data_IF_664305694055
#
_entry.id   IF_664305694055
#
_cell.length_a   1.000
_cell.length_b   1.000
_cell.length_c   1.000
_cell.angle_alpha   90.00
_cell.angle_beta   90.00
_cell.angle_gamma   90.00
#
_symmetry.space_group_name_H-M   'P 1'
#
loop_
_entity.id
_entity.type
_entity.pdbx_description
1 polymer ?
#
# COMPACT_ATOMS: atom_id res chain seq x y z
N UNK A 1 0.65 -16.91 -22.20
CA UNK A 1 0.70 -16.66 -21.27
C UNK A 1 -0.13 -15.13 -20.63
N UNK A 2 -0.62 -14.84 -20.40
CA UNK A 2 -0.71 -13.24 -20.27
C UNK A 2 0.23 -12.95 -18.90
N UNK A 3 1.33 -11.95 -19.24
CA UNK A 3 2.07 -11.03 -18.63
C UNK A 3 0.61 -10.06 -17.61
N UNK A 4 0.28 -10.08 -16.48
CA UNK A 4 -0.60 -8.88 -15.91
C UNK A 4 0.21 -7.74 -15.60
N UNK A 5 0.43 -7.09 -15.55
CA UNK A 5 1.76 -5.88 -15.31
C UNK A 5 1.20 -5.86 -14.10
N UNK A 6 0.16 -6.58 -13.28
CA UNK A 6 -0.24 -6.29 -11.81
C UNK A 6 0.49 -6.79 -10.59
N UNK A 7 0.93 -8.37 -11.38
CA UNK A 7 1.83 -9.11 -10.85
C UNK A 7 3.58 -9.23 -10.72
N UNK A 8 3.72 -7.82 -11.41
CA UNK A 8 4.87 -7.48 -11.24
C UNK A 8 5.17 -6.41 -10.41
N UNK A 9 5.37 -6.60 -9.07
CA UNK A 9 6.09 -6.06 -7.86
C UNK A 9 6.52 -4.74 -8.30
N UNK A 10 7.43 -3.90 -7.60
CA UNK A 10 8.09 -2.61 -7.90
C UNK A 10 9.66 -2.52 -7.00
N UNK A 11 9.92 -2.14 -7.89
CA UNK A 11 11.52 -1.68 -7.39
C UNK A 11 12.10 -0.12 -7.06
N UNK A 12 12.87 0.33 -6.60
CA UNK A 12 13.12 1.75 -6.12
C UNK A 12 12.98 2.93 -7.42
N UNK A 13 12.95 2.13 -8.46
CA UNK A 13 12.43 3.24 -9.74
C UNK A 13 11.72 3.20 -10.65
N UNK A 14 10.92 2.28 -10.43
CA UNK A 14 9.77 2.21 -11.29
C UNK A 14 7.88 2.35 -10.23
N UNK A 15 8.31 2.38 -9.03
CA UNK A 15 7.26 2.73 -7.50
C UNK A 15 6.02 3.60 -8.34
N UNK A 16 6.68 4.81 -9.00
CA UNK A 16 5.56 5.72 -9.29
C UNK A 16 4.72 4.64 -10.73
N UNK A 17 5.09 4.05 -11.69
CA UNK A 17 3.93 3.53 -11.92
C UNK A 17 2.60 3.38 -11.66
N UNK A 18 2.45 2.50 -9.98
CA UNK A 18 1.61 2.23 -9.04
C UNK A 18 0.30 3.63 -9.72
N UNK A 19 -0.94 3.41 -10.03
CA UNK A 19 -2.12 4.12 -9.85
C UNK A 19 -2.92 4.46 -8.54
N UNK A 20 -2.39 5.39 -8.57
CA UNK A 20 -3.28 5.41 -7.07
C UNK A 20 -5.14 5.73 -6.61
N UNK A 21 -5.80 5.30 -5.97
CA UNK A 21 -6.78 5.09 -5.83
C UNK A 21 -7.91 6.51 -4.69
N UNK A 22 -7.69 7.88 -5.78
CA UNK A 22 -8.12 8.87 -5.04
C UNK A 22 -9.59 9.28 -5.49
N UNK A 23 -9.95 10.63 -4.18
CA UNK A 23 -11.24 11.08 -4.85
C UNK A 23 -12.57 10.67 -4.13
N UNK A 24 -12.30 9.22 -4.22
CA UNK A 24 -13.93 8.63 -3.05
C UNK A 24 -13.21 7.25 -2.35
N UNK A 25 -14.55 6.96 -1.53
CA UNK A 25 -13.76 5.80 -0.60
C UNK A 25 -14.09 4.61 -1.90
N UNK A 26 -13.19 3.43 -1.72
CA UNK A 26 -13.64 2.28 -2.99
C UNK A 26 -14.93 1.79 -1.97
N UNK A 27 -15.21 0.72 -3.27
CA UNK A 27 -15.94 -0.05 -2.88
C UNK A 27 -15.33 -1.73 -3.58
N UNK A 28 -16.41 -2.77 -3.08
CA UNK A 28 -16.09 -4.23 -3.83
C UNK A 28 -16.28 -4.10 -5.01
N UNK A 29 -16.73 -3.20 -5.82
CA UNK A 29 -15.86 -3.55 -7.60
C UNK A 29 -14.97 -2.68 -7.84
N UNK A 30 -14.69 -2.07 -7.03
CA UNK A 30 -13.02 -1.20 -7.46
C UNK A 30 -11.99 -2.47 -7.18
N UNK A 31 -12.23 -3.13 -5.91
CA UNK A 31 -11.36 -4.58 -5.18
C UNK A 31 -11.12 -5.34 -6.30
N UNK A 32 -12.36 -5.87 -6.80
CA UNK A 32 -12.40 -6.92 -7.94
C UNK A 32 -11.59 -6.56 -8.93
N UNK A 33 -11.69 -5.08 -9.52
CA UNK A 33 -11.44 -4.53 -10.65
C UNK A 33 -10.02 -4.03 -10.46
N UNK A 34 -9.36 -4.71 -9.44
CA UNK A 34 -7.87 -4.57 -8.93
C UNK A 34 -7.18 -2.94 -9.06
N UNK A 35 -8.64 -1.86 -8.65
CA UNK A 35 -8.24 -0.21 -8.75
C UNK A 35 -7.94 0.12 -7.45
N UNK A 36 -8.47 -0.48 -6.09
CA UNK A 36 -7.93 -0.24 -4.74
C UNK A 36 -7.71 -1.76 -3.95
N UNK A 37 -7.45 -1.53 -2.75
CA UNK A 37 -6.72 -2.35 -2.09
C UNK A 37 -7.74 -2.98 -1.10
N UNK A 38 -8.80 -2.24 -0.79
CA UNK A 38 -9.37 -2.56 0.25
C UNK A 38 -10.74 -2.01 0.18
N UNK A 39 -11.58 -2.02 0.67
CA UNK A 39 -13.29 -1.80 0.80
C UNK A 39 -14.09 -2.06 2.03
N UNK A 40 -14.09 -1.21 2.91
CA UNK A 40 -14.70 -1.60 4.39
C UNK A 40 -16.15 -1.00 4.51
N UNK A 41 -16.46 -2.28 4.13
CA UNK A 41 -18.42 -2.04 4.32
C UNK A 41 -19.00 -2.30 5.43
N UNK A 42 -17.93 -2.34 6.66
CA UNK A 42 -18.89 -2.48 8.22
C UNK A 42 -18.11 -1.17 8.69
N UNK A 43 -17.92 0.02 8.16
CA UNK A 43 -17.56 1.22 8.33
C UNK A 43 -18.61 2.06 8.21
N UNK A 44 -18.27 3.26 9.04
CA UNK A 44 -19.15 4.63 8.71
C UNK A 44 -18.43 5.60 8.31
N UNK A 45 -19.37 6.49 7.65
CA UNK A 45 -18.68 7.85 7.16
C UNK A 45 -17.26 7.93 6.32
N UNK A 46 -17.08 7.30 5.60
CA UNK A 46 -16.21 6.64 5.05
C UNK A 46 -15.55 8.05 3.82
N UNK A 47 -14.49 8.36 4.11
CA UNK A 47 -14.05 10.10 3.11
C UNK A 47 -12.81 9.47 2.97
N UNK A 48 -12.17 9.88 1.15
CA UNK A 48 -10.88 10.07 1.33
C UNK A 48 -10.39 11.25 1.96
N UNK A 49 -9.21 10.88 2.02
CA UNK A 49 -7.71 11.62 2.47
C UNK A 49 -7.10 12.09 1.65
N UNK A 50 -6.81 13.53 1.71
CA UNK A 50 -6.13 14.77 0.61
C UNK A 50 -4.57 13.99 0.46
N UNK A 51 -3.96 13.17 0.67
CA UNK A 51 -2.43 12.94 0.43
C UNK A 51 -2.37 12.82 -1.11
N UNK A 52 -0.68 13.37 -1.20
CA UNK A 52 0.20 13.09 -2.41
C UNK A 52 0.26 11.29 -2.25
N UNK A 53 -0.12 10.78 -3.28
CA UNK A 53 -0.37 9.47 -3.55
C UNK A 53 0.24 9.74 -5.09
N UNK A 54 0.62 8.46 -5.56
CA UNK A 54 1.35 7.01 -4.52
C UNK A 54 2.53 7.89 -3.83
N UNK A 55 2.90 7.24 -2.33
CA UNK A 55 3.60 7.27 -1.55
C UNK A 55 4.37 6.82 -0.96
N UNK A 56 5.90 6.86 -1.06
CA UNK A 56 6.73 5.63 -0.23
C UNK A 56 6.38 5.46 1.27
N UNK A 57 6.22 4.55 1.81
CA UNK A 57 6.15 4.27 3.65
C UNK A 57 6.91 2.96 4.05
N UNK A 58 7.33 3.42 5.11
CA UNK A 58 7.86 2.25 5.79
C UNK A 58 6.61 1.81 7.06
N UNK A 59 5.95 0.76 6.60
CA UNK A 59 4.95 0.10 7.62
C UNK A 59 5.69 -0.84 8.73
N UNK A 60 5.16 -0.88 9.89
CA UNK A 60 5.39 -1.70 11.01
C UNK A 60 4.62 -2.78 11.29
N UNK A 61 4.42 -4.03 10.43
CA UNK A 61 3.84 -5.03 10.62
C UNK A 61 4.33 -6.20 11.71
N UNK A 62 3.39 -6.97 12.10
CA UNK A 62 3.91 -7.94 12.91
C UNK A 62 5.19 -8.82 12.99
N UNK A 63 5.54 -8.71 11.44
CA UNK A 63 6.93 -9.21 11.58
C UNK A 63 8.07 -8.53 10.84
N UNK A 64 7.58 -7.27 11.42
CA UNK A 64 9.07 -6.02 11.41
C UNK A 64 8.38 -4.90 10.71
N UNK A 65 9.59 -3.95 9.95
CA UNK A 65 9.11 -3.12 9.40
C UNK A 65 9.40 -3.38 7.74
N UNK A 66 8.53 -3.24 6.85
CA UNK A 66 8.72 -3.28 5.82
C UNK A 66 8.60 -2.23 4.81
N UNK A 67 8.97 -1.89 3.80
CA UNK A 67 8.40 -0.63 2.72
C UNK A 67 7.49 -1.05 2.09
N UNK A 68 6.55 -0.54 1.37
CA UNK A 68 5.75 0.02 0.64
C UNK A 68 5.55 1.36 -0.21
N UNK A 69 4.20 0.92 -0.59
CA UNK A 69 3.78 2.16 -1.79
C UNK A 69 2.12 2.52 -1.13
N UNK A 70 2.02 3.44 -0.47
CA UNK A 70 0.65 3.80 -0.18
C UNK A 70 0.36 4.20 -2.00
N UNK A 71 -1.06 3.48 -2.13
CA UNK A 71 -2.04 3.82 -3.38
C UNK A 71 -3.43 4.55 -3.09
N UNK A 72 -3.93 4.00 -2.01
CA UNK A 72 -5.28 4.34 -1.15
C UNK A 72 -5.21 5.25 0.27
N UNK A 73 -6.15 6.04 0.24
CA UNK A 73 -6.03 6.50 1.92
C UNK A 73 -7.12 7.13 1.92
N UNK A 74 -7.74 6.05 3.44
CA UNK A 74 -9.28 6.47 3.28
C UNK A 74 -9.42 6.61 4.92
N UNK A 75 -10.54 7.91 5.32
CA UNK A 75 -10.82 7.83 6.72
C UNK A 75 -11.95 7.05 7.15
N UNK A 76 -12.26 6.50 8.12
CA UNK A 76 -13.31 5.44 8.77
C UNK A 76 -14.04 5.80 9.48
N UNK A 77 -14.78 6.27 10.48
CA UNK A 77 -15.31 5.79 11.54
C UNK A 77 -16.37 4.66 11.94
N UNK A 78 -14.95 4.19 13.39
CA UNK A 78 -16.08 2.75 13.91
C UNK A 78 -16.64 2.55 14.67
N UNK A 79 -17.72 1.76 14.45
CA UNK A 79 -19.13 1.29 15.75
C UNK A 79 -19.22 2.23 16.49
N UNK A 80 -17.93 2.45 17.42
CA UNK A 80 -17.57 3.16 18.65
C UNK A 80 -17.72 4.80 18.16
N UNK A 81 -16.96 4.90 17.22
CA UNK A 81 -17.52 6.52 16.64
C UNK A 81 -15.77 7.13 16.52
N UNK A 82 -14.88 6.19 16.64
CA UNK A 82 -13.33 6.73 16.30
C UNK A 82 -13.23 6.83 15.04
N UNK A 83 -12.44 7.57 14.55
CA UNK A 83 -12.19 7.66 13.33
C UNK A 83 -10.79 7.27 13.04
N UNK A 84 -10.60 6.06 12.09
CA UNK A 84 -9.40 5.18 12.01
C UNK A 84 -9.21 5.94 10.29
N UNK A 85 -7.49 6.19 10.33
CA UNK A 85 -7.15 6.45 9.08
C UNK A 85 -6.52 5.16 8.68
N UNK A 86 -6.60 4.39 7.28
CA UNK A 86 -6.86 3.74 7.11
C UNK A 86 -5.88 3.50 5.10
N UNK A 87 -4.75 2.94 5.29
CA UNK A 87 -3.84 2.82 3.82
C UNK A 87 -4.24 1.17 3.09
N UNK A 88 -4.42 1.74 1.75
CA UNK A 88 -4.11 0.64 1.06
C UNK A 88 -3.25 0.39 0.38
N UNK A 89 -2.19 -0.21 1.08
CA UNK A 89 -0.66 -0.51 0.51
C UNK A 89 -0.19 -1.51 -0.77
N UNK A 90 0.62 -1.18 -1.67
CA UNK A 90 1.27 -2.02 -2.42
C UNK A 90 2.71 -2.83 -1.59
N UNK A 91 3.08 -4.01 -1.62
CA UNK A 91 4.28 -4.51 -1.30
C UNK A 91 5.30 -4.76 -2.71
N UNK A 92 6.69 -4.42 -2.11
CA UNK A 92 7.26 -4.97 -3.56
C UNK A 92 7.22 -5.94 -4.02
N UNK A 93 6.81 -7.05 -3.74
CA UNK A 93 6.04 -8.69 -4.70
C UNK A 93 4.97 -8.49 -5.25
N UNK A 94 4.84 -6.80 -5.10
CA UNK A 94 3.42 -6.67 -5.75
C UNK A 94 1.70 -7.11 -5.35
N UNK A 95 2.30 -7.59 -3.41
CA UNK A 95 0.74 -7.62 -3.07
C UNK A 95 0.07 -7.02 -2.70
N UNK A 96 -1.11 -6.77 -2.27
CA UNK A 96 -1.63 -5.15 -1.49
C UNK A 96 -1.91 -5.53 0.10
N UNK A 97 -2.02 -4.81 0.39
CA UNK A 97 -1.73 -4.74 1.97
C UNK A 97 -2.43 -3.66 2.56
N UNK A 98 -3.00 -3.75 4.36
CA UNK A 98 -3.94 -2.93 4.84
C UNK A 98 -2.95 -2.73 6.31
N UNK A 99 -2.84 -1.46 6.00
CA UNK A 99 -2.49 -0.46 7.54
C UNK A 99 -3.14 0.87 7.90
N UNK A 100 -2.96 1.04 9.04
CA UNK A 100 -3.55 2.04 9.87
C UNK A 100 -2.35 3.19 8.83
N UNK A 101 -2.85 4.37 9.17
CA UNK A 101 -1.88 5.64 9.24
C UNK A 101 -1.01 5.94 9.85
N UNK A 102 -1.25 5.49 11.22
CA UNK A 102 -0.67 5.73 12.51
C UNK A 102 0.87 4.39 12.86
N UNK A 103 0.18 3.44 12.09
CA UNK A 103 1.51 2.31 11.92
C UNK A 103 2.23 2.66 10.79
N UNK A 104 2.51 3.44 10.03
CA UNK A 104 3.56 3.85 9.11
C UNK A 104 4.10 4.96 9.36
N UNK A 105 5.02 5.07 8.12
CA UNK A 105 5.83 6.40 8.00
C UNK A 105 6.09 7.00 6.72
N UNK A 106 5.52 7.88 6.88
CA UNK A 106 6.05 8.76 5.42
C UNK A 106 7.34 9.34 4.88
N UNK A 107 7.73 8.34 4.03
CA UNK A 107 9.46 8.34 3.84
C UNK A 107 9.60 9.05 2.13
N UNK A 108 10.95 9.47 1.57
CA UNK A 108 11.22 10.16 0.53
C UNK A 108 11.70 9.24 -0.07
N UNK A 109 11.32 9.34 -1.53
CA UNK A 109 11.97 7.91 -2.34
C UNK A 109 13.64 7.35 -2.48
N UNK A 110 13.93 8.77 -1.82
CA UNK A 110 15.68 8.69 -1.47
C UNK A 110 15.61 7.82 0.30
N UNK A 111 14.67 7.66 0.56
CA UNK A 111 15.51 7.25 1.89
C UNK A 111 15.99 5.98 1.64
N UNK A 112 17.50 5.60 2.41
CA UNK A 112 17.88 4.88 2.35
C UNK A 112 17.42 3.70 2.95
N UNK A 113 16.08 3.76 4.38
CA UNK A 113 16.06 2.52 4.90
C UNK A 113 14.51 2.10 3.92
N UNK A 114 13.84 2.87 3.44
CA UNK A 114 13.07 2.45 2.31
C UNK A 114 13.36 1.48 1.38
N UNK A 115 14.77 2.16 0.54
CA UNK A 115 15.25 1.38 -0.92
C UNK A 115 15.56 0.14 -0.28
N UNK A 116 16.51 -0.01 1.04
CA UNK A 116 16.98 -1.30 1.26
C UNK A 116 15.83 -2.34 2.00
N UNK A 117 15.12 -1.92 2.06
CA UNK A 117 13.68 -2.76 2.60
C UNK A 117 13.27 -3.08 0.92
N UNK A 118 13.09 -2.49 -0.27
CA UNK A 118 12.39 -2.78 -1.44
C UNK A 118 13.50 -4.01 -1.69
N UNK A 119 15.01 -3.22 -1.91
CA UNK A 119 16.09 -3.97 -2.40
C UNK A 119 16.31 -5.71 -1.90
N UNK A 120 15.83 -6.00 -0.35
CA UNK A 120 15.93 -7.07 0.56
C UNK A 120 14.57 -7.81 -0.49
N UNK A 121 13.39 -7.19 -0.49
CA UNK A 121 11.95 -7.87 -0.51
C UNK A 121 12.13 -8.22 -2.05
N UNK A 122 12.47 -7.52 -3.14
CA UNK A 122 12.92 -7.52 -4.38
C UNK A 122 13.94 -9.08 -4.69
N UNK A 123 14.76 -8.57 -3.85
CA UNK A 123 16.58 -9.59 -4.14
C UNK A 123 15.97 -10.81 -3.38
N UNK A 124 15.62 -10.78 -2.46
CA UNK A 124 15.07 -12.65 -1.78
C UNK A 124 14.55 -13.30 -3.00
N UNK A 125 14.07 -13.08 -4.08
CA UNK A 125 13.38 -13.57 -4.89
C UNK A 125 14.51 -14.25 -6.06
N UNK A 126 15.77 -13.73 -5.83
CA UNK A 126 16.50 -14.07 -7.27
C UNK A 126 17.65 -14.76 -5.99
N UNK A 127 17.58 -15.40 -5.13
CA UNK A 127 18.16 -16.79 -4.74
C UNK A 127 19.16 -17.16 -3.81
N UNK A 128 19.25 -17.40 -2.56
CA UNK A 128 20.25 -18.20 -1.81
C UNK A 128 19.57 -20.45 -2.24
N UNK A 129 19.92 -21.03 -3.02
CA UNK A 129 20.31 -22.13 -3.35
C UNK A 129 21.56 -22.66 -3.39
N UNK A 130 22.23 -22.73 -2.46
CA UNK A 130 23.87 -23.59 -2.59
C UNK A 130 23.71 -24.45 -1.69
#
# INVERSE_FOLDING_TARGET
MSDDPIDAGFDTDDWQRLIPFTGRVANLDDVQARKAIFALSDTRNGKPIDMDLPQPVIWWADDGEQAAVAVQAEAHDSEEGETMEVLGLILPDGEGAVALLEDVDLVDDTDPTWRGLVEAAVGDETGDED
#
